data_IF_057068657136
#
_entry.id   IF_057068657136
#
_cell.length_a   1.000
_cell.length_b   1.000
_cell.length_c   1.000
_cell.angle_alpha   90.00
_cell.angle_beta   90.00
_cell.angle_gamma   90.00
#
_symmetry.space_group_name_H-M   'P 1'
#
loop_
_entity.id
_entity.type
_entity.pdbx_description
1 polymer ?
#
# COMPACT_ATOMS: atom_id res chain seq x y z
N UNK A 1 42.87 -30.78 -3.05
CA UNK A 1 42.27 -30.23 -3.81
C UNK A 1 41.08 -29.73 -3.04
N UNK A 2 41.49 -28.17 -2.41
CA UNK A 2 40.36 -27.72 -1.66
C UNK A 2 39.35 -27.23 -2.60
N UNK A 3 38.20 -27.96 -2.22
CA UNK A 3 36.93 -27.55 -3.00
C UNK A 3 36.67 -26.18 -2.40
N UNK A 4 36.93 -25.20 -2.35
CA UNK A 4 36.21 -23.77 -1.55
C UNK A 4 34.26 -23.97 -2.25
N UNK A 5 33.88 -24.59 -1.80
CA UNK A 5 32.21 -24.68 -1.55
C UNK A 5 31.73 -23.67 -1.50
N UNK A 6 31.46 -22.11 -1.98
CA UNK A 6 31.32 -20.87 -1.36
C UNK A 6 29.84 -21.19 -0.72
N UNK A 7 29.96 -20.01 0.44
CA UNK A 7 29.23 -20.35 1.62
C UNK A 7 27.61 -20.11 0.79
N UNK A 8 26.20 -20.98 1.22
CA UNK A 8 24.85 -21.08 0.21
C UNK A 8 24.72 -19.70 1.19
N UNK A 9 23.98 -19.05 0.91
CA UNK A 9 23.45 -17.40 0.30
C UNK A 9 22.06 -17.78 0.96
N UNK A 10 22.06 -16.85 1.80
CA UNK A 10 20.45 -16.43 2.24
C UNK A 10 19.25 -16.66 1.50
N UNK A 11 18.08 -17.58 1.79
CA UNK A 11 17.54 -17.42 0.30
C UNK A 11 16.14 -16.60 0.78
N UNK A 12 16.09 -16.29 0.02
CA UNK A 12 14.30 -15.67 -0.21
C UNK A 12 13.18 -16.68 0.41
N UNK A 13 12.71 -15.67 1.35
CA UNK A 13 11.41 -16.29 2.79
C UNK A 13 10.39 -16.64 1.70
N UNK A 14 9.90 -18.15 2.13
CA UNK A 14 8.71 -18.88 1.33
C UNK A 14 7.67 -17.44 2.32
N UNK A 15 6.77 -17.36 1.73
CA UNK A 15 5.09 -16.76 2.47
C UNK A 15 4.46 -17.28 2.98
N UNK A 16 4.32 -18.58 2.35
CA UNK A 16 3.90 -20.14 3.54
C UNK A 16 4.81 -21.00 3.82
N UNK A 17 4.66 -21.26 4.26
CA UNK A 17 5.31 -22.74 5.01
C UNK A 17 4.64 -23.42 5.97
N UNK A 18 4.33 -25.08 5.21
CA UNK A 18 3.33 -25.57 6.15
C UNK A 18 4.74 -26.66 7.12
N UNK A 19 4.95 -25.75 8.18
CA UNK A 19 5.82 -26.74 8.95
C UNK A 19 4.75 -27.18 10.39
N UNK A 20 4.88 -27.69 10.84
CA UNK A 20 3.69 -28.17 12.03
C UNK A 20 4.73 -27.46 13.28
N UNK A 21 6.24 -27.71 13.15
CA UNK A 21 7.04 -27.43 14.37
C UNK A 21 7.06 -25.98 14.75
N UNK A 22 6.38 -26.07 15.71
CA UNK A 22 6.86 -24.28 16.41
C UNK A 22 8.50 -24.34 17.56
N UNK A 23 8.90 -23.05 17.67
CA UNK A 23 9.90 -23.49 18.73
C UNK A 23 9.65 -23.35 20.06
N UNK A 24 10.54 -23.54 20.63
CA UNK A 24 9.84 -23.41 22.35
C UNK A 24 10.51 -22.38 23.15
N UNK A 25 11.28 -20.97 22.00
CA UNK A 25 11.45 -19.93 22.85
C UNK A 25 9.64 -18.93 22.96
N UNK A 26 10.00 -18.05 24.03
CA UNK A 26 8.37 -17.79 25.02
C UNK A 26 8.14 -16.95 23.73
N UNK A 27 6.53 -17.07 23.47
CA UNK A 27 5.75 -16.04 22.41
C UNK A 27 6.20 -14.99 22.09
N UNK A 28 6.13 -13.91 20.96
CA UNK A 28 6.50 -12.80 20.94
C UNK A 28 4.79 -12.13 21.43
N UNK A 29 4.89 -11.02 21.68
CA UNK A 29 3.42 -10.78 22.09
C UNK A 29 3.42 -9.03 21.35
N UNK A 30 2.50 -8.79 20.59
CA UNK A 30 2.27 -7.87 19.71
C UNK A 30 2.72 -6.65 20.79
N UNK A 31 2.18 -6.38 22.01
CA UNK A 31 1.86 -5.30 22.51
C UNK A 31 3.51 -4.78 22.99
N UNK A 32 4.59 -5.77 22.86
CA UNK A 32 6.36 -5.57 23.67
C UNK A 32 7.15 -5.11 22.14
N UNK A 33 5.88 -5.01 20.73
CA UNK A 33 6.82 -4.71 19.70
C UNK A 33 6.38 -3.26 19.89
N UNK A 34 7.61 -1.99 19.00
CA UNK A 34 6.72 -0.46 18.45
C UNK A 34 5.88 -1.07 17.87
N UNK A 35 5.06 -0.36 17.44
CA UNK A 35 4.11 -0.47 16.67
C UNK A 35 4.08 -0.45 14.94
N UNK A 36 4.93 0.14 14.95
CA UNK A 36 5.92 0.52 13.53
C UNK A 36 6.59 -0.92 13.05
N UNK A 37 7.15 -1.46 13.96
CA UNK A 37 7.55 -2.72 13.79
C UNK A 37 6.33 -3.76 13.61
N UNK A 38 5.46 -3.40 13.18
CA UNK A 38 3.92 -4.42 13.37
C UNK A 38 3.39 -4.16 12.05
N UNK A 39 3.84 -4.98 11.26
CA UNK A 39 2.65 -4.75 10.24
C UNK A 39 1.32 -5.64 10.21
N UNK A 40 -0.13 -5.31 10.27
CA UNK A 40 -1.27 -5.63 10.33
C UNK A 40 -1.76 -5.54 9.22
N UNK A 41 -1.83 -4.74 7.69
CA UNK A 41 -2.57 -4.40 6.87
C UNK A 41 -2.53 -5.24 6.00
N UNK A 42 -3.91 -5.40 5.32
CA UNK A 42 -4.54 -6.48 4.63
C UNK A 42 -4.29 -6.16 3.31
N UNK A 43 -3.77 -6.99 2.21
CA UNK A 43 -4.37 -8.10 2.21
C UNK A 43 -3.60 -9.08 2.64
N UNK A 44 -2.65 -9.33 2.35
CA UNK A 44 -1.72 -10.53 2.33
C UNK A 44 -0.89 -10.82 3.34
N UNK A 45 -0.24 -10.43 4.35
CA UNK A 45 0.97 -10.82 4.97
C UNK A 45 1.29 -9.66 6.70
N UNK A 46 0.51 -10.30 7.65
CA UNK A 46 0.65 -10.17 8.78
C UNK A 46 2.39 -10.17 9.28
N UNK A 47 2.78 -9.09 9.05
CA UNK A 47 4.39 -9.45 9.75
C UNK A 47 4.69 -8.87 11.10
N UNK A 48 6.14 -9.23 11.44
CA UNK A 48 6.40 -8.57 12.07
C UNK A 48 8.38 -8.32 12.51
N UNK A 49 8.43 -7.51 12.70
CA UNK A 49 10.03 -6.84 13.22
C UNK A 49 10.63 -8.79 13.97
N UNK A 50 11.10 -9.42 13.63
CA UNK A 50 11.85 -10.61 14.52
C UNK A 50 12.46 -9.62 15.39
N UNK A 51 12.65 -10.08 16.41
CA UNK A 51 13.04 -9.48 17.99
C UNK A 51 14.90 -9.72 17.93
N UNK A 52 15.36 -10.82 17.67
CA UNK A 52 16.70 -11.80 16.85
C UNK A 52 17.70 -10.86 15.94
N UNK A 53 16.52 -10.90 15.07
CA UNK A 53 17.41 -10.95 13.39
C UNK A 53 17.32 -9.57 12.81
N UNK A 54 16.01 -8.61 13.25
CA UNK A 54 15.32 -7.34 12.83
C UNK A 54 15.16 -7.35 11.46
N UNK A 55 14.64 -8.29 11.53
CA UNK A 55 14.20 -8.34 9.66
C UNK A 55 12.50 -9.13 9.27
N UNK A 56 11.89 -7.86 8.40
CA UNK A 56 10.20 -8.24 8.39
C UNK A 56 9.97 -10.02 8.11
N UNK A 57 9.34 -10.11 9.21
CA UNK A 57 8.61 -11.58 9.10
C UNK A 57 7.52 -11.99 9.15
N UNK A 58 7.02 -12.54 7.69
CA UNK A 58 5.49 -13.07 7.83
C UNK A 58 4.63 -14.01 9.00
N UNK A 59 3.98 -13.66 9.22
CA UNK A 59 3.04 -14.72 10.67
C UNK A 59 2.56 -15.90 9.91
N UNK A 60 2.74 -17.27 9.64
CA UNK A 60 1.89 -18.14 9.01
C UNK A 60 0.70 -18.38 10.35
N UNK A 61 -0.09 -19.10 9.53
CA UNK A 61 -1.07 -19.80 10.86
C UNK A 61 -2.36 -18.66 11.01
N UNK A 62 -2.61 -17.87 10.32
CA UNK A 62 -3.38 -16.93 10.91
C UNK A 62 -4.71 -17.49 10.76
N UNK A 63 -5.12 -18.21 9.65
CA UNK A 63 -6.67 -18.84 10.14
C UNK A 63 -6.57 -20.10 11.33
N UNK A 64 -5.61 -20.45 12.12
CA UNK A 64 -5.11 -21.37 12.39
C UNK A 64 -5.28 -21.01 14.19
N UNK A 65 -5.28 -22.06 15.06
CA UNK A 65 -4.93 -22.28 16.60
C UNK A 65 -3.53 -21.38 16.95
N UNK A 66 -3.18 -21.56 15.71
CA UNK A 66 -1.01 -21.12 16.06
C UNK A 66 -0.46 -20.54 15.12
N UNK A 67 -0.57 -18.39 15.47
CA UNK A 67 0.48 -18.00 14.97
C UNK A 67 1.62 -17.82 15.21
N UNK A 68 2.35 -18.25 14.17
CA UNK A 68 3.53 -17.83 14.29
C UNK A 68 5.00 -17.45 12.77
N UNK A 69 6.28 -17.02 13.24
CA UNK A 69 6.99 -16.57 12.15
C UNK A 69 7.20 -17.93 11.65
N UNK A 70 7.23 -17.28 10.10
CA UNK A 70 8.02 -17.89 8.93
C UNK A 70 9.40 -18.86 9.31
N UNK A 71 9.70 -19.93 8.97
CA UNK A 71 11.36 -19.53 8.52
C UNK A 71 11.93 -19.06 7.76
N UNK A 72 12.73 -17.74 8.97
CA UNK A 72 13.64 -16.90 7.72
C UNK A 72 15.26 -16.95 8.73
N UNK A 73 16.38 -17.01 7.83
CA UNK A 73 17.75 -16.59 7.82
C UNK A 73 17.84 -15.69 8.40
N UNK A 74 19.13 -15.15 8.84
CA UNK A 74 19.84 -14.04 9.43
C UNK A 74 20.31 -13.08 8.17
N UNK A 75 20.25 -11.75 8.20
CA UNK A 75 20.35 -11.02 7.34
C UNK A 75 19.54 -10.94 6.02
N UNK A 76 20.43 -10.91 4.47
CA UNK A 76 19.73 -10.05 3.07
C UNK A 76 19.34 -11.62 2.20
N UNK A 77 18.30 -11.64 1.74
CA UNK A 77 18.38 -12.49 0.97
C UNK A 77 19.44 -12.16 -0.33
N UNK A 78 19.93 -13.71 -1.00
CA UNK A 78 20.78 -13.55 -2.21
C UNK A 78 22.67 -12.61 -1.76
N UNK A 79 22.52 -12.26 -0.07
CA UNK A 79 23.56 -11.98 -0.12
C UNK A 79 24.54 -12.58 1.23
N UNK A 80 23.80 -12.27 2.67
CA UNK A 80 24.00 -12.65 3.67
C UNK A 80 24.55 -14.35 3.49
N UNK A 81 25.01 -15.19 4.72
CA UNK A 81 25.16 -16.25 4.98
C UNK A 81 24.05 -17.10 5.11
N UNK A 82 23.46 -17.97 4.73
CA UNK A 82 22.32 -18.63 4.93
C UNK A 82 22.05 -19.27 6.50
N UNK A 83 22.51 -18.63 7.81
CA UNK A 83 22.64 -18.43 8.89
C UNK A 83 21.19 -18.50 9.63
N UNK A 84 20.14 -19.87 9.78
CA UNK A 84 18.64 -19.95 10.07
C UNK A 84 18.32 -18.98 11.47
N UNK A 85 17.77 -18.19 11.61
CA UNK A 85 17.38 -17.41 12.97
C UNK A 85 16.88 -18.14 13.95
N UNK A 86 17.29 -18.05 15.56
CA UNK A 86 16.91 -18.84 16.42
C UNK A 86 15.16 -18.40 16.67
N UNK A 87 14.74 -17.35 16.14
CA UNK A 87 13.25 -17.16 16.34
C UNK A 87 12.37 -17.47 15.19
N UNK A 88 13.11 -18.07 13.92
CA UNK A 88 12.02 -19.48 13.14
C UNK A 88 11.41 -19.55 13.91
N UNK A 89 9.83 -19.52 13.42
CA UNK A 89 8.81 -20.79 14.14
C UNK A 89 8.56 -20.23 15.26
N UNK A 90 8.82 -19.14 15.64
CA UNK A 90 8.27 -18.42 17.54
C UNK A 90 7.20 -18.18 16.97
N UNK A 91 6.16 -18.66 18.06
CA UNK A 91 4.82 -18.34 18.38
C UNK A 91 4.88 -16.84 18.55
N UNK A 92 3.66 -16.39 17.86
CA UNK A 92 2.90 -14.74 17.86
C UNK A 92 1.65 -14.91 19.09
N UNK A 93 1.31 -13.52 19.81
CA UNK A 93 0.57 -13.90 20.64
C UNK A 93 -0.02 -12.53 20.40
N UNK A 94 -1.41 -12.48 19.71
CA UNK A 94 -2.07 -11.19 19.06
C UNK A 94 -2.80 -10.69 21.20
N UNK A 95 -2.12 -10.08 21.57
CA UNK A 95 -2.94 -9.77 22.78
C UNK A 95 -3.05 -8.04 22.44
N UNK A 96 -3.38 -7.68 21.63
CA UNK A 96 -4.14 -6.41 20.76
C UNK A 96 -4.82 -6.53 19.67
N UNK A 97 -5.86 -5.83 19.60
CA UNK A 97 -6.49 -6.12 18.49
C UNK A 97 -6.47 -4.90 17.52
N UNK A 98 -6.57 -5.33 16.34
CA UNK A 98 -6.23 -4.37 14.92
C UNK A 98 -6.31 -2.52 14.93
N UNK A 99 -7.67 -2.70 15.64
CA UNK A 99 -8.32 -1.16 16.04
C UNK A 99 -7.23 -0.60 17.13
N UNK A 100 -6.81 -1.13 18.32
CA UNK A 100 -5.76 -1.04 19.11
C UNK A 100 -4.41 -0.67 18.24
N UNK A 101 -3.88 -1.85 17.70
CA UNK A 101 -2.61 -1.50 16.85
C UNK A 101 -2.55 -0.14 16.08
N UNK A 102 -3.66 -0.08 15.47
CA UNK A 102 -3.80 1.48 14.45
C UNK A 102 -3.98 2.83 15.49
N UNK A 103 -4.58 2.61 16.12
CA UNK A 103 -4.41 3.76 17.55
C UNK A 103 -2.97 4.01 17.74
N UNK A 104 -2.70 2.82 18.40
CA UNK A 104 -0.94 3.08 18.65
C UNK A 104 -0.04 3.38 17.92
N UNK A 105 -0.49 3.45 16.39
CA UNK A 105 0.92 3.70 15.31
C UNK A 105 0.28 5.50 15.18
N UNK A 106 -1.03 5.65 14.96
CA UNK A 106 -1.49 7.06 15.21
C UNK A 106 -0.82 7.88 16.00
N UNK A 107 -0.66 7.03 17.61
CA UNK A 107 -0.54 7.84 18.75
C UNK A 107 0.77 8.10 18.26
N UNK A 108 1.92 6.80 18.17
CA UNK A 108 3.20 6.97 17.95
C UNK A 108 3.86 8.47 16.59
N UNK A 109 2.92 8.29 15.91
CA UNK A 109 3.08 8.98 14.86
C UNK A 109 2.67 10.51 15.09
N UNK A 110 1.65 10.17 15.67
CA UNK A 110 1.74 12.16 16.74
C UNK A 110 2.37 12.75 17.00
N UNK A 111 2.98 11.30 18.36
CA UNK A 111 4.08 12.25 19.08
C UNK A 111 5.13 12.14 18.03
N UNK A 112 5.29 11.56 17.25
CA UNK A 112 6.91 11.95 16.28
C UNK A 112 6.58 13.26 15.30
N UNK A 113 5.42 13.40 15.28
CA UNK A 113 5.16 14.90 14.84
C UNK A 113 5.21 15.78 15.73
N UNK A 114 4.56 15.90 16.63
CA UNK A 114 4.68 16.69 18.18
C UNK A 114 5.66 17.51 18.71
N UNK A 115 7.06 16.52 17.94
CA UNK A 115 7.97 16.74 18.15
C UNK A 115 8.16 18.28 17.55
N UNK A 116 9.09 19.43 17.81
CA UNK A 116 9.11 20.33 17.54
C UNK A 116 9.67 20.67 16.02
N UNK A 117 9.19 20.50 15.01
CA UNK A 117 9.15 20.24 13.87
C UNK A 117 10.38 21.70 13.58
N UNK A 118 11.43 21.61 13.26
CA UNK A 118 12.59 22.71 13.37
C UNK A 118 11.76 23.87 12.18
N UNK A 119 11.67 24.75 12.46
CA UNK A 119 10.58 25.51 12.13
C UNK A 119 11.30 26.04 10.04
N UNK A 120 10.80 25.36 9.67
CA UNK A 120 11.48 25.41 8.08
C UNK A 120 10.90 26.79 7.89
N UNK A 121 11.33 27.68 8.27
CA UNK A 121 11.33 29.23 7.48
C UNK A 121 11.00 28.73 6.20
N UNK A 122 9.44 29.33 5.73
CA UNK A 122 9.07 29.48 4.23
C UNK A 122 10.17 29.72 3.44
N UNK A 123 10.34 29.03 2.75
CA UNK A 123 11.23 29.30 1.47
C UNK A 123 11.11 30.85 0.70
N UNK A 124 11.69 31.98 1.31
CA UNK A 124 11.30 33.47 1.41
C UNK A 124 10.92 33.05 -0.64
N UNK A 125 9.52 33.80 -0.39
CA UNK A 125 8.83 33.67 -1.06
C UNK A 125 9.51 35.13 -2.54
N UNK A 126 10.09 34.19 -3.60
CA UNK A 126 10.64 35.13 -4.37
C UNK A 126 9.80 36.28 -5.07
N UNK A 127 9.93 37.31 -5.63
CA UNK A 127 9.66 37.92 -6.15
C UNK A 127 9.29 37.27 -7.46
N UNK A 128 10.17 36.32 -8.20
CA UNK A 128 10.23 35.86 -9.32
C UNK A 128 9.40 34.64 -9.05
N UNK A 129 8.80 33.88 -7.78
CA UNK A 129 8.04 32.44 -7.71
C UNK A 129 6.60 33.53 -7.78
N UNK A 130 6.51 34.66 -7.31
CA UNK A 130 5.12 35.32 -6.97
C UNK A 130 4.48 35.80 -8.73
N UNK A 131 5.64 36.58 -9.16
CA UNK A 131 5.48 36.89 -10.62
C UNK A 131 4.75 35.75 -11.95
N UNK A 132 5.38 34.62 -11.38
CA UNK A 132 5.70 33.27 -12.10
C UNK A 132 4.28 32.86 -11.86
N UNK A 133 3.76 32.80 -10.39
CA UNK A 133 2.26 32.18 -10.03
C UNK A 133 1.10 33.12 -10.64
N UNK A 134 1.44 34.61 -10.22
CA UNK A 134 0.24 35.44 -11.42
C UNK A 134 0.16 35.39 -12.61
N UNK A 135 1.53 35.67 -13.33
CA UNK A 135 1.24 34.86 -14.41
C UNK A 135 0.72 33.78 -15.35
N UNK A 136 0.61 33.01 -13.98
CA UNK A 136 0.04 31.74 -14.49
C UNK A 136 -1.29 31.74 -14.17
N UNK A 137 -1.89 32.36 -13.22
CA UNK A 137 -3.13 32.55 -13.18
C UNK A 137 -4.02 33.49 -13.87
N UNK A 138 -3.39 34.62 -14.54
CA UNK A 138 -3.74 35.65 -15.68
C UNK A 138 -3.71 35.14 -17.10
N UNK A 139 -3.05 33.40 -17.32
CA UNK A 139 -3.15 33.01 -18.38
C UNK A 139 -4.27 32.76 -18.71
N UNK A 140 -4.83 33.15 -20.19
CA UNK A 140 -5.94 33.02 -20.60
C UNK A 140 -5.82 31.91 -21.54
N UNK A 141 -6.63 31.13 -22.55
CA UNK A 141 -7.09 30.40 -23.31
C UNK A 141 -6.04 30.60 -24.35
N UNK A 142 -6.11 31.97 -25.01
CA UNK A 142 -5.47 32.73 -26.13
C UNK A 142 -4.29 32.86 -25.99
N UNK A 143 -3.63 33.29 -24.70
CA UNK A 143 -1.62 33.22 -24.04
C UNK A 143 -1.49 32.14 -24.14
N UNK A 144 -2.68 30.81 -23.78
CA UNK A 144 -1.58 29.50 -24.07
C UNK A 144 -1.58 29.05 -25.45
N UNK A 145 -2.47 29.39 -26.05
CA UNK A 145 -2.40 28.96 -28.08
C UNK A 145 -1.06 29.86 -28.60
N UNK A 146 -0.64 31.18 -28.04
CA UNK A 146 0.18 32.07 -28.62
C UNK A 146 1.70 31.41 -27.95
N UNK A 147 1.71 31.10 -26.67
CA UNK A 147 2.76 30.54 -26.09
C UNK A 147 3.00 28.97 -26.65
N UNK A 148 2.19 28.33 -26.80
CA UNK A 148 2.44 26.94 -28.11
C UNK A 148 2.55 27.03 -29.40
N UNK A 149 2.03 28.15 -30.19
CA UNK A 149 2.32 28.83 -31.63
C UNK A 149 3.94 29.28 -31.75
N UNK A 150 4.45 29.90 -30.22
CA UNK A 150 5.71 30.69 -30.38
C UNK A 150 6.80 28.86 -29.86
N UNK A 151 6.53 28.05 -29.35
CA UNK A 151 7.26 27.05 -28.93
C UNK A 151 7.03 25.90 -30.18
N UNK A 152 6.06 25.94 -31.19
CA UNK A 152 5.79 24.30 -32.33
C UNK A 152 7.20 24.36 -33.20
N UNK A 153 8.11 25.13 -33.72
CA UNK A 153 8.98 24.77 -34.34
C UNK A 153 9.60 24.11 -33.43
N UNK A 154 10.44 24.69 -32.37
CA UNK A 154 11.18 23.79 -31.98
C UNK A 154 10.51 22.60 -31.18
N UNK A 155 9.41 21.99 -31.28
CA UNK A 155 8.96 21.06 -30.60
C UNK A 155 9.01 19.94 -31.77
N UNK A 156 8.48 20.52 -32.89
CA UNK A 156 9.12 19.80 -34.33
C UNK A 156 10.36 19.51 -34.82
N UNK A 157 11.05 20.17 -34.08
CA UNK A 157 12.22 20.26 -34.70
C UNK A 157 13.46 19.10 -33.97
N UNK A 158 12.63 19.09 -32.40
CA UNK A 158 13.02 18.02 -31.66
C UNK A 158 12.41 16.63 -31.78
N UNK A 159 10.97 16.39 -32.20
CA UNK A 159 10.56 15.37 -32.57
C UNK A 159 11.31 14.52 -34.14
N UNK A 160 11.35 15.81 -35.00
CA UNK A 160 12.41 15.02 -36.15
C UNK A 160 13.57 14.59 -35.56
N UNK A 161 14.65 15.04 -35.07
CA UNK A 161 15.62 14.70 -34.15
C UNK A 161 15.24 13.19 -33.50
N UNK A 162 14.68 13.23 -32.54
CA UNK A 162 14.10 12.14 -31.90
C UNK A 162 13.37 10.54 -32.74
N UNK A 163 12.99 11.25 -34.17
CA UNK A 163 12.95 10.01 -34.93
C UNK A 163 14.28 9.66 -35.68
N UNK A 164 15.28 10.46 -35.99
CA UNK A 164 16.04 10.09 -36.18
C UNK A 164 17.18 8.61 -35.12
N UNK A 165 17.11 7.64 -36.01
CA UNK A 165 17.33 6.01 -35.14
C UNK A 165 19.26 6.83 -35.67
N UNK A 166 20.53 6.25 -34.36
CA UNK A 166 21.84 6.26 -34.87
C UNK A 166 22.03 5.05 -35.38
N UNK A 167 22.98 4.80 -36.30
CA UNK A 167 23.30 3.96 -37.22
C UNK A 167 23.21 2.81 -36.36
N UNK A 168 22.97 1.38 -37.07
CA UNK A 168 22.98 0.02 -36.44
C UNK A 168 22.06 -0.06 -34.95
N UNK A 169 21.41 1.07 -34.70
CA UNK A 169 20.68 1.06 -33.43
C UNK A 169 19.22 0.32 -34.36
N UNK A 170 18.51 -0.90 -33.44
CA UNK A 170 17.10 -1.15 -33.74
C UNK A 170 16.02 -0.42 -32.99
N UNK A 171 14.80 0.12 -33.68
CA UNK A 171 14.02 0.45 -32.32
C UNK A 171 13.86 -0.62 -31.58
N UNK A 172 13.53 -0.07 -30.49
CA UNK A 172 12.55 -1.03 -29.21
C UNK A 172 11.39 -1.49 -29.90
N UNK A 173 11.43 -3.14 -29.88
CA UNK A 173 9.72 -3.95 -30.68
C UNK A 173 9.45 -3.44 -29.36
N UNK A 174 8.28 -2.51 -29.29
CA UNK A 174 7.35 -2.44 -28.24
C UNK A 174 6.15 -2.99 -28.84
N UNK A 175 4.87 -2.85 -28.36
CA UNK A 175 3.52 -3.30 -28.74
C UNK A 175 3.28 -1.84 -29.24
N UNK A 176 2.65 -2.22 -30.72
CA UNK A 176 1.76 -0.55 -31.47
C UNK A 176 0.72 -0.64 -30.46
N UNK A 177 0.80 0.74 -29.94
CA UNK A 177 0.12 1.22 -29.09
C UNK A 177 -0.78 1.89 -30.33
N UNK A 178 -2.58 1.48 -30.10
CA UNK A 178 -3.46 2.10 -30.45
C UNK A 178 -3.68 3.74 -30.82
N UNK A 179 -3.60 4.73 -31.76
CA UNK A 179 -3.60 5.84 -31.69
C UNK A 179 -4.65 6.33 -31.53
N UNK A 180 -6.18 5.31 -32.05
CA UNK A 180 -6.91 5.97 -31.66
C UNK A 180 -7.63 4.76 -30.56
N UNK A 181 -8.59 5.74 -29.24
CA UNK A 181 -9.23 5.06 -28.70
C UNK A 181 -10.20 3.41 -29.21
N UNK A 182 -10.16 2.20 -28.51
CA UNK A 182 -10.66 1.36 -29.26
C UNK A 182 -12.13 1.31 -29.23
N UNK A 183 -12.76 2.37 -28.79
CA UNK A 183 -14.20 2.48 -28.31
C UNK A 183 -14.29 4.02 -28.17
N UNK A 184 -14.10 4.57 -29.06
CA UNK A 184 -14.65 6.47 -29.77
C UNK A 184 -15.80 6.44 -28.78
N UNK A 185 -17.33 6.20 -28.57
CA UNK A 185 -18.27 6.24 -28.11
C UNK A 185 -18.00 6.55 -26.49
N UNK A 186 -17.17 5.21 -25.91
CA UNK A 186 -17.02 5.63 -24.38
C UNK A 186 -15.64 6.55 -24.06
N UNK A 187 -14.92 6.66 -24.72
CA UNK A 187 -13.84 7.75 -24.67
C UNK A 187 -14.36 9.28 -25.37
N UNK A 188 -15.74 9.27 -25.72
CA UNK A 188 -16.43 10.86 -25.73
C UNK A 188 -16.81 10.64 -24.35
N UNK A 189 -18.38 10.03 -24.28
CA UNK A 189 -18.82 9.74 -22.58
C UNK A 189 -18.12 10.29 -21.74
N UNK A 190 -16.88 9.95 -21.60
CA UNK A 190 -15.47 9.85 -20.63
C UNK A 190 -15.46 11.63 -20.52
N UNK A 191 -14.79 11.78 -22.04
CA UNK A 191 -14.34 13.03 -22.13
C UNK A 191 -15.60 14.50 -21.75
N UNK A 192 -17.13 14.23 -22.08
CA UNK A 192 -17.92 14.94 -21.75
C UNK A 192 -18.07 15.01 -20.19
N UNK A 193 -17.90 13.66 -19.33
CA UNK A 193 -17.88 13.23 -18.09
C UNK A 193 -17.05 14.64 -17.04
N UNK A 194 -15.57 14.31 -17.18
CA UNK A 194 -14.99 15.01 -16.99
C UNK A 194 -15.36 16.54 -17.03
N UNK A 195 -15.44 16.35 -18.37
CA UNK A 195 -15.81 18.11 -18.22
C UNK A 195 -16.80 18.77 -17.73
N UNK A 196 -18.18 17.80 -17.36
CA UNK A 196 -18.97 18.41 -16.44
C UNK A 196 -18.40 18.15 -15.07
N UNK A 197 -17.46 17.42 -14.59
CA UNK A 197 -16.76 17.24 -13.14
C UNK A 197 -15.94 18.98 -13.00
N UNK A 198 -15.46 18.94 -13.90
CA UNK A 198 -14.91 20.21 -13.91
C UNK A 198 -15.58 21.70 -13.69
N UNK A 199 -17.16 21.41 -14.05
CA UNK A 199 -17.93 22.98 -13.87
C UNK A 199 -18.66 22.79 -12.73
N UNK A 200 -18.95 21.87 -12.57
CA UNK A 200 -20.15 21.05 -10.97
C UNK A 200 -19.53 21.18 -9.83
N UNK A 201 -17.66 20.65 -9.78
CA UNK A 201 -17.75 20.40 -8.48
C UNK A 201 -18.46 19.09 -8.14
N UNK A 202 -17.44 18.31 -6.83
CA UNK A 202 -18.07 16.64 -6.71
C UNK A 202 -18.90 16.97 -6.22
N UNK A 203 -19.83 15.41 -7.03
CA UNK A 203 -21.28 15.09 -6.79
C UNK A 203 -21.32 14.90 -5.63
N UNK A 204 -22.64 15.21 -4.98
CA UNK A 204 -23.20 14.41 -3.54
C UNK A 204 -23.11 13.20 -3.23
N UNK A 205 -23.37 12.72 -1.97
CA UNK A 205 -23.45 11.33 -1.86
C UNK A 205 -23.77 10.37 -1.98
N UNK A 206 -23.37 8.86 -2.45
CA UNK A 206 -23.79 8.22 -3.36
C UNK A 206 -24.70 7.28 -2.16
N UNK A 207 -26.19 6.47 -2.75
CA UNK A 207 -26.97 5.80 -2.61
C UNK A 207 -26.47 5.02 -1.20
N UNK A 208 -27.20 4.82 0.11
CA UNK A 208 -26.62 3.61 1.07
C UNK A 208 -26.30 2.34 0.72
N UNK A 209 -25.38 1.71 0.69
CA UNK A 209 -25.08 0.21 0.25
C UNK A 209 -25.46 -0.88 0.83
N UNK A 210 -26.32 -1.52 0.72
CA UNK A 210 -27.06 -2.86 1.20
C UNK A 210 -25.81 -3.70 1.67
N UNK A 211 -25.02 -4.02 2.73
CA UNK A 211 -24.08 -4.93 3.19
C UNK A 211 -25.04 -6.51 3.52
N UNK A 212 -24.24 -7.29 3.26
CA UNK A 212 -24.54 -8.97 3.13
C UNK A 212 -23.18 -9.44 4.19
N UNK A 213 -23.96 -10.53 5.46
CA UNK A 213 -22.82 -11.11 5.73
C UNK A 213 -22.23 -12.27 4.74
N UNK A 214 -20.76 -12.62 4.67
CA UNK A 214 -20.05 -13.17 3.74
C UNK A 214 -20.19 -14.50 4.33
N UNK A 215 -20.94 -14.98 5.80
CA UNK A 215 -21.16 -16.46 5.76
C UNK A 215 -22.24 -17.03 6.02
N UNK A 216 -23.43 -16.10 6.32
CA UNK A 216 -24.78 -16.84 6.32
C UNK A 216 -25.61 -15.75 5.75
N UNK A 217 -25.43 -15.03 4.91
CA UNK A 217 -26.23 -14.45 4.06
C UNK A 217 -27.53 -12.84 4.74
N UNK A 218 -27.28 -12.42 5.74
CA UNK A 218 -28.05 -12.07 6.76
C UNK A 218 -27.40 -10.68 6.23
N UNK A 219 -28.44 -9.48 5.97
CA UNK A 219 -28.22 -8.12 5.30
C UNK A 219 -28.95 -7.14 6.46
N UNK A 220 -27.66 -6.06 6.01
CA UNK A 220 -28.03 -5.13 6.95
C UNK A 220 -28.07 -3.74 5.36
N UNK A 221 -29.17 -2.57 6.05
CA UNK A 221 -29.00 -1.79 4.76
C UNK A 221 -27.77 -0.81 4.88
N UNK A 222 -27.57 0.21 6.00
CA UNK A 222 -26.37 0.57 5.71
C UNK A 222 -25.30 0.33 6.85
N UNK A 223 -24.14 1.00 6.67
CA UNK A 223 -23.08 0.74 7.89
C UNK A 223 -23.35 1.29 9.26
N UNK A 224 -24.36 1.99 9.38
CA UNK A 224 -23.92 2.29 10.72
C UNK A 224 -25.47 1.72 11.22
N UNK A 225 -26.64 1.05 10.88
CA UNK A 225 -27.11 0.24 11.12
C UNK A 225 -26.65 -0.87 11.76
N UNK A 226 -25.74 -1.93 10.71
CA UNK A 226 -25.14 -2.88 11.12
C UNK A 226 -24.14 -2.75 12.03
N UNK A 227 -23.11 -1.58 12.26
CA UNK A 227 -22.35 -1.30 13.84
C UNK A 227 -23.27 -1.44 14.68
N UNK A 228 -24.58 -0.83 14.57
CA UNK A 228 -25.32 -0.91 16.10
C UNK A 228 -25.54 -2.25 16.16
N UNK A 229 -26.19 -2.92 14.94
CA UNK A 229 -26.39 -4.45 15.55
C UNK A 229 -25.85 -5.37 15.73
N UNK A 230 -24.13 -5.15 15.89
CA UNK A 230 -23.16 -5.52 16.19
C UNK A 230 -22.74 -6.39 15.23
N UNK A 231 -22.70 -6.11 13.80
CA UNK A 231 -21.69 -6.68 12.87
C UNK A 231 -20.21 -6.08 13.18
N UNK A 232 -19.57 -7.20 12.67
CA UNK A 232 -18.10 -6.57 12.89
C UNK A 232 -17.64 -7.15 11.27
N UNK A 233 -16.27 -6.31 10.64
CA UNK A 233 -15.74 -6.41 9.60
C UNK A 233 -14.62 -7.61 10.12
N UNK A 234 -14.43 -8.70 9.60
CA UNK A 234 -13.42 -9.80 9.61
C UNK A 234 -12.28 -9.83 8.29
N UNK A 235 -11.38 -9.51 8.20
CA UNK A 235 -10.90 -9.18 7.15
C UNK A 235 -11.31 -8.98 6.13
N UNK A 236 -12.01 -7.20 6.08
CA UNK A 236 -12.59 -6.75 5.16
C UNK A 236 -14.01 -7.24 4.69
N UNK A 237 -14.58 -8.33 5.17
CA UNK A 237 -15.60 -9.16 4.83
C UNK A 237 -16.25 -8.48 5.96
N UNK A 238 -18.02 -8.27 5.67
CA UNK A 238 -18.65 -7.60 6.59
C UNK A 238 -19.28 -9.21 6.77
N UNK A 239 -19.45 -9.44 7.99
CA UNK A 239 -20.25 -10.53 8.79
C UNK A 239 -21.32 -10.15 10.07
N UNK A 240 -22.41 -10.81 10.60
CA UNK A 240 -22.95 -10.42 11.24
C UNK A 240 -22.41 -10.58 12.80
N UNK A 241 -22.51 -10.23 13.87
CA UNK A 241 -22.37 -10.65 15.20
C UNK A 241 -22.27 -11.71 15.64
N UNK A 242 -22.87 -12.93 15.44
CA UNK A 242 -22.74 -14.84 15.45
C UNK A 242 -21.89 -15.33 14.85
N UNK A 243 -21.48 -14.40 13.28
CA UNK A 243 -20.51 -15.55 12.54
C UNK A 243 -19.40 -14.72 13.07
N UNK A 244 -19.16 -13.83 13.23
CA UNK A 244 -17.98 -12.51 13.43
C UNK A 244 -17.27 -13.61 14.77
N UNK A 245 -18.18 -14.05 16.12
CA UNK A 245 -17.87 -14.52 16.75
C UNK A 245 -17.10 -16.36 16.54
N UNK A 246 -17.20 -16.40 15.54
CA UNK A 246 -16.35 -17.85 15.39
C UNK A 246 -14.89 -17.26 14.63
N UNK A 247 -14.26 -16.30 14.85
CA UNK A 247 -13.13 -15.73 13.99
C UNK A 247 -12.90 -14.94 15.90
N UNK A 248 -11.41 -15.47 15.55
CA UNK A 248 -10.41 -14.78 17.19
C UNK A 248 -10.73 -12.96 17.08
N UNK A 249 -10.78 -12.62 18.29
CA UNK A 249 -11.22 -11.40 18.40
C UNK A 249 -10.87 -10.52 17.96
N UNK A 250 -8.84 -10.61 17.73
CA UNK A 250 -8.27 -9.86 17.08
C UNK A 250 -8.12 -9.49 15.38
N UNK A 251 -8.77 -10.72 14.90
CA UNK A 251 -9.05 -10.38 13.40
C UNK A 251 -10.58 -9.82 13.32
N UNK A 252 -11.64 -9.23 14.22
CA UNK A 252 -12.15 -8.53 14.18
C UNK A 252 -12.55 -6.67 14.03
N UNK A 253 -13.00 -6.07 13.16
CA UNK A 253 -12.75 -4.84 13.31
C UNK A 253 -14.27 -4.33 13.82
N UNK A 254 -14.31 -2.99 14.34
CA UNK A 254 -15.35 -2.06 14.17
C UNK A 254 -15.72 -1.95 13.30
N UNK A 255 -17.34 -2.09 12.89
CA UNK A 255 -17.73 -1.25 11.29
C UNK A 255 -17.81 0.28 11.52
#
# INVERSE_FOLDING_TARGET
MTMTSAMPKARERKSRTRTKHVSQLPAIRLTRLLPSHIDLMEPLTAAIVCVDCKTWCPITGMLGRVQKLVPHHTGKAGEAAAIRCRSSNRRVEFDMTIPEWRQALTDATTEASSRTTTTVLPKAFSPQTDRTLRARAERTPASRMADWKAVQVQVNDTDAARKELPDGARPADGPQLPLKPEHLERHDRRQAELGRHARNGRPAEEAPVQLECANCGTTELDVVRAAAAGWRQVLRRTYCGRCAGRFPAWMRTQL
#
